data_IF_785925703330
#
_entry.id   IF_785925703330
#
_cell.length_a   1.000
_cell.length_b   1.000
_cell.length_c   1.000
_cell.angle_alpha   90.00
_cell.angle_beta   90.00
_cell.angle_gamma   90.00
#
_symmetry.space_group_name_H-M   'P 1'
#
loop_
_entity.id
_entity.type
_entity.pdbx_description
1 polymer ?
#
# COMPACT_ATOMS: atom_id res chain seq x y z
N UNK A 1 -80.60 -33.97 17.03
CA UNK A 1 -81.00 -32.79 16.86
C UNK A 1 -80.06 -31.57 17.06
N UNK A 2 -80.37 -30.37 15.74
CA UNK A 2 -80.40 -29.16 15.93
C UNK A 2 -81.17 -28.23 16.55
N UNK A 3 -80.32 -27.38 16.72
CA UNK A 3 -80.60 -26.16 16.60
C UNK A 3 -79.63 -24.67 16.86
N UNK A 4 -78.98 -24.80 15.80
CA UNK A 4 -79.49 -22.90 14.94
C UNK A 4 -79.33 -21.50 16.63
N UNK A 5 -78.43 -20.88 16.40
CA UNK A 5 -78.82 -19.15 16.72
C UNK A 5 -77.90 -18.80 16.41
N UNK A 6 -78.51 -17.22 16.23
CA UNK A 6 -77.18 -16.44 14.76
C UNK A 6 -77.22 -15.07 15.93
N UNK A 7 -75.52 -14.76 15.53
CA UNK A 7 -75.68 -13.45 15.94
C UNK A 7 -76.04 -12.26 16.98
N UNK A 8 -74.85 -10.93 17.48
CA UNK A 8 -74.94 -10.01 17.51
C UNK A 8 -73.88 -9.13 17.17
N UNK A 9 -73.68 -8.35 16.69
CA UNK A 9 -72.60 -7.21 16.34
C UNK A 9 -72.27 -5.99 17.64
N UNK A 10 -71.18 -6.10 18.11
CA UNK A 10 -70.56 -4.49 18.13
C UNK A 10 -69.71 -3.88 17.90
N UNK A 11 -69.78 -3.16 17.01
CA UNK A 11 -68.80 -1.74 16.44
C UNK A 11 -68.32 -0.28 17.84
N UNK A 12 -67.59 -0.24 17.93
CA UNK A 12 -67.11 0.90 18.93
C UNK A 12 -65.96 1.45 18.49
N UNK A 13 -66.50 2.75 17.74
CA UNK A 13 -65.19 3.42 17.06
C UNK A 13 -64.22 4.40 17.95
N UNK A 14 -62.81 4.55 17.65
CA UNK A 14 -62.37 5.92 17.62
C UNK A 14 -61.45 6.18 19.31
N UNK A 15 -60.50 6.54 19.50
CA UNK A 15 -59.90 7.33 19.73
C UNK A 15 -58.38 7.33 20.30
N UNK A 16 -57.45 6.99 19.04
CA UNK A 16 -55.77 7.53 18.97
C UNK A 16 -55.75 8.47 19.57
N UNK A 17 -55.73 9.02 20.82
CA UNK A 17 -55.27 10.77 21.29
C UNK A 17 -53.29 10.71 21.42
N UNK A 18 -52.90 11.21 20.39
CA UNK A 18 -51.56 11.14 20.55
C UNK A 18 -50.63 11.80 22.00
N UNK A 19 -50.41 11.28 22.15
CA UNK A 19 -49.38 11.85 23.28
C UNK A 19 -47.96 12.66 23.01
N UNK A 20 -48.47 13.85 23.11
CA UNK A 20 -47.20 14.64 22.72
C UNK A 20 -46.62 14.82 23.62
N UNK A 21 -45.19 14.32 23.52
CA UNK A 21 -44.12 14.45 24.80
C UNK A 21 -43.59 15.67 24.19
N UNK A 22 -43.84 16.41 25.79
CA UNK A 22 -43.19 17.88 25.85
C UNK A 22 -41.68 17.51 25.48
N UNK A 23 -40.72 18.55 24.54
CA UNK A 23 -39.05 18.00 24.10
C UNK A 23 -39.46 18.93 25.31
N UNK A 24 -38.39 18.65 26.77
CA UNK A 24 -37.59 19.44 27.16
C UNK A 24 -36.05 20.53 26.84
N UNK A 25 -36.48 21.53 26.72
CA UNK A 25 -35.57 22.68 26.08
C UNK A 25 -34.42 22.98 27.35
N UNK A 26 -33.27 22.68 27.12
CA UNK A 26 -32.45 22.95 27.77
C UNK A 26 -31.53 23.85 27.09
N UNK A 27 -31.54 25.11 27.41
CA UNK A 27 -30.59 26.39 27.48
C UNK A 27 -29.49 25.89 27.32
N UNK A 28 -28.75 25.64 26.61
CA UNK A 28 -27.01 25.34 27.03
C UNK A 28 -26.40 26.88 26.96
N UNK A 29 -26.20 27.82 27.87
CA UNK A 29 -25.28 29.02 27.75
C UNK A 29 -23.70 28.01 28.53
N UNK A 30 -23.14 28.16 27.56
CA UNK A 30 -22.21 27.91 27.71
C UNK A 30 -20.83 29.23 26.81
N UNK A 31 -20.33 29.74 27.19
CA UNK A 31 -19.05 30.51 26.51
C UNK A 31 -18.67 30.00 25.78
N UNK A 32 -19.16 30.31 24.39
CA UNK A 32 -18.52 30.21 23.50
C UNK A 32 -16.68 30.59 23.48
N UNK A 33 -16.16 29.46 23.61
CA UNK A 33 -14.66 29.92 23.97
C UNK A 33 -14.38 30.21 22.06
N UNK A 34 -14.27 31.01 21.48
CA UNK A 34 -12.91 31.70 20.48
C UNK A 34 -13.24 30.60 19.39
N UNK A 35 -14.59 30.14 18.81
CA UNK A 35 -14.85 29.95 17.54
C UNK A 35 -14.40 31.05 16.63
N UNK A 36 -13.01 30.25 15.80
CA UNK A 36 -12.43 30.29 14.43
C UNK A 36 -14.06 31.25 13.37
N UNK A 37 -13.76 32.69 13.62
CA UNK A 37 -14.99 33.15 13.05
C UNK A 37 -13.65 33.35 11.36
N UNK A 38 -13.83 32.59 10.52
CA UNK A 38 -13.91 32.87 9.32
C UNK A 38 -14.38 33.20 8.66
N UNK A 39 -14.26 35.00 8.59
CA UNK A 39 -15.23 35.53 7.68
C UNK A 39 -14.95 35.66 6.19
N UNK A 40 -16.14 34.21 6.09
CA UNK A 40 -16.36 34.23 4.45
C UNK A 40 -16.28 35.20 3.44
N UNK A 41 -16.08 36.62 3.45
CA UNK A 41 -15.90 37.29 2.51
C UNK A 41 -15.29 38.85 3.30
N UNK A 42 -13.95 38.37 3.46
CA UNK A 42 -12.87 39.85 3.73
C UNK A 42 -12.07 40.29 2.77
N UNK A 43 -12.42 41.11 2.02
CA UNK A 43 -11.14 41.25 1.09
C UNK A 43 -9.89 42.23 1.24
N UNK A 44 -9.43 41.81 2.63
CA UNK A 44 -8.05 41.70 3.32
C UNK A 44 -7.40 39.86 2.98
N UNK A 45 -6.11 40.51 2.97
CA UNK A 45 -5.57 38.79 2.95
C UNK A 45 -5.60 37.64 4.32
N UNK A 46 -5.86 36.58 4.50
CA UNK A 46 -6.16 35.99 6.03
C UNK A 46 -4.74 36.32 6.88
N UNK A 47 -4.94 37.24 7.91
CA UNK A 47 -3.59 37.65 8.65
C UNK A 47 -3.17 36.01 9.40
N UNK A 48 -1.73 35.29 9.54
CA UNK A 48 -1.38 34.17 9.84
C UNK A 48 -1.82 34.15 11.77
N UNK A 49 -2.40 33.00 12.43
CA UNK A 49 -2.82 32.72 13.48
C UNK A 49 -1.39 33.31 14.48
N UNK A 50 -1.76 34.29 15.20
CA UNK A 50 -0.12 34.97 16.17
C UNK A 50 0.05 33.49 17.02
N UNK A 51 0.81 33.29 16.91
CA UNK A 51 1.62 31.46 17.62
C UNK A 51 1.66 32.25 19.42
N UNK A 52 0.96 30.80 19.50
CA UNK A 52 0.77 30.87 21.47
C UNK A 52 2.42 30.07 21.90
N UNK A 53 2.71 30.25 22.73
CA UNK A 53 3.65 29.44 23.03
C UNK A 53 4.07 27.67 23.51
N UNK A 54 2.65 27.19 22.52
CA UNK A 54 2.36 25.44 22.96
C UNK A 54 2.35 24.82 21.60
N UNK A 55 2.72 25.83 20.40
CA UNK A 55 2.92 25.35 19.04
C UNK A 55 4.15 25.28 18.55
N UNK A 56 5.13 24.97 19.25
CA UNK A 56 6.19 24.57 18.69
C UNK A 56 6.71 23.16 18.36
N UNK A 57 5.68 22.41 18.42
CA UNK A 57 5.47 20.53 18.00
C UNK A 57 4.42 19.89 17.42
N UNK A 58 3.52 20.74 17.22
CA UNK A 58 2.32 20.43 16.61
C UNK A 58 2.89 20.06 14.68
N UNK A 59 2.12 18.61 15.19
CA UNK A 59 2.30 17.94 13.67
C UNK A 59 0.98 18.55 12.93
N UNK A 60 1.15 19.28 11.49
CA UNK A 60 0.17 19.83 10.67
C UNK A 60 -1.04 18.75 10.40
N UNK A 61 -2.18 19.34 11.11
CA UNK A 61 -3.45 18.61 10.78
C UNK A 61 -4.49 18.87 9.63
N UNK A 62 -3.75 19.33 8.60
CA UNK A 62 -4.34 19.80 7.54
C UNK A 62 -3.72 19.57 6.25
N UNK A 63 -4.11 18.65 5.39
CA UNK A 63 -4.40 18.32 4.17
C UNK A 63 -4.05 18.71 2.99
N UNK A 64 -3.65 20.47 3.28
CA UNK A 64 -4.03 21.26 2.15
C UNK A 64 -2.68 21.39 2.06
N UNK A 65 -1.35 20.99 2.29
CA UNK A 65 0.12 21.58 2.31
C UNK A 65 1.16 20.62 0.51
N UNK A 66 -0.26 19.91 -0.30
CA UNK A 66 0.29 19.14 -1.16
C UNK A 66 -0.33 18.52 -2.14
N UNK A 67 -0.66 19.62 -2.99
CA UNK A 67 -1.91 19.46 -3.98
C UNK A 67 -0.46 19.71 -5.30
N UNK A 68 0.28 20.11 -5.39
CA UNK A 68 1.18 20.67 -6.84
C UNK A 68 2.40 19.17 -6.61
N UNK A 69 2.84 18.37 -5.39
CA UNK A 69 3.94 17.57 -5.18
C UNK A 69 3.63 16.55 -6.19
N UNK A 70 4.62 16.02 -6.65
CA UNK A 70 4.91 15.01 -7.72
C UNK A 70 4.13 13.45 -7.01
N UNK A 71 3.48 13.09 -7.36
CA UNK A 71 3.22 11.58 -7.12
C UNK A 71 3.91 10.86 -6.74
N UNK A 72 4.73 10.67 -5.87
CA UNK A 72 5.47 10.07 -5.07
C UNK A 72 5.30 8.83 -4.94
N UNK A 73 5.80 7.52 -5.68
CA UNK A 73 5.50 6.51 -5.85
C UNK A 73 6.50 5.18 -4.95
N UNK A 74 7.28 6.07 -3.95
CA UNK A 74 7.55 5.99 -2.93
C UNK A 74 6.99 5.14 -1.34
N UNK A 75 6.32 4.35 -1.24
CA UNK A 75 6.12 4.64 0.32
C UNK A 75 6.85 4.88 1.21
N UNK A 76 6.19 6.17 1.68
CA UNK A 76 7.33 6.80 2.94
C UNK A 76 7.91 5.96 3.76
N UNK A 77 9.09 5.52 3.79
CA UNK A 77 9.77 4.88 5.13
C UNK A 77 10.14 5.41 5.93
N UNK A 78 9.75 5.29 7.16
CA UNK A 78 10.27 6.15 8.28
C UNK A 78 11.67 5.37 8.47
N UNK A 79 12.85 6.25 8.59
CA UNK A 79 14.26 5.62 9.37
C UNK A 79 13.54 4.63 10.76
N UNK A 80 14.85 3.91 10.75
CA UNK A 80 14.23 3.12 11.86
C UNK A 80 14.35 3.93 13.01
N UNK A 81 15.91 4.49 13.07
CA UNK A 81 15.87 5.72 14.40
C UNK A 81 14.76 5.81 15.13
N UNK A 82 13.75 7.14 13.77
CA UNK A 82 12.74 7.02 14.36
C UNK A 82 11.50 6.49 14.47
N UNK A 83 11.43 5.35 13.93
CA UNK A 83 10.14 4.14 13.99
C UNK A 83 10.35 3.85 15.35
N UNK A 84 12.02 3.42 15.86
CA UNK A 84 11.93 2.87 17.04
C UNK A 84 12.38 3.90 18.01
N UNK A 85 11.95 4.41 18.34
CA UNK A 85 11.39 5.58 19.63
C UNK A 85 10.09 5.52 20.51
N UNK A 86 10.53 5.70 21.93
CA UNK A 86 9.10 5.86 23.08
C UNK A 86 9.15 4.87 23.47
N UNK A 87 7.80 4.53 24.72
CA UNK A 87 8.20 3.79 25.70
C UNK A 87 8.61 2.41 25.39
N UNK A 88 8.08 1.68 24.41
CA UNK A 88 7.28 0.57 23.94
C UNK A 88 9.32 -0.11 23.85
N UNK A 89 10.10 0.77 23.48
CA UNK A 89 11.63 0.30 22.82
C UNK A 89 12.37 0.63 23.98
N UNK A 90 12.40 1.09 25.22
CA UNK A 90 12.71 1.92 26.55
C UNK A 90 13.83 1.16 27.24
N UNK A 91 13.14 -0.51 27.40
CA UNK A 91 13.57 -1.67 27.62
C UNK A 91 13.81 -3.00 26.37
N UNK A 92 13.93 -2.21 25.26
CA UNK A 92 14.20 -3.71 24.54
C UNK A 92 15.65 -3.49 24.09
N UNK A 93 16.22 -4.84 23.87
CA UNK A 93 17.47 -4.95 23.35
C UNK A 93 17.08 -4.89 21.79
N UNK A 94 17.75 -3.55 21.23
CA UNK A 94 17.84 -3.34 20.07
C UNK A 94 18.51 -3.96 18.98
N UNK A 95 19.82 -4.47 19.42
CA UNK A 95 20.47 -5.71 18.80
C UNK A 95 19.82 -7.11 18.32
N UNK A 96 18.86 -7.64 19.19
CA UNK A 96 18.42 -8.67 19.13
C UNK A 96 16.70 -8.24 18.09
N UNK A 97 16.60 -7.24 17.88
CA UNK A 97 15.44 -6.85 16.79
C UNK A 97 15.37 -7.03 15.08
N UNK A 98 14.51 -8.15 14.99
CA UNK A 98 14.86 -8.29 13.16
C UNK A 98 15.03 -7.11 12.42
N UNK A 99 16.26 -7.71 11.59
CA UNK A 99 16.73 -6.71 10.65
C UNK A 99 17.13 -7.18 9.03
N UNK A 100 15.79 -7.51 8.71
CA UNK A 100 15.91 -8.14 7.18
C UNK A 100 16.69 -8.12 6.52
N UNK A 101 17.50 -8.34 5.48
CA UNK A 101 18.25 -7.59 4.20
C UNK A 101 16.93 -7.14 3.58
N UNK A 102 17.08 -5.82 3.05
CA UNK A 102 16.51 -5.25 1.98
C UNK A 102 16.51 -6.10 0.62
N UNK A 103 15.01 -6.06 0.09
CA UNK A 103 15.21 -7.40 -1.39
C UNK A 103 15.15 -6.74 -2.66
N UNK A 104 14.80 -5.36 -2.31
CA UNK A 104 15.57 -4.37 -3.43
C UNK A 104 16.88 -4.42 -3.70
N UNK A 105 17.93 -4.49 -2.40
CA UNK A 105 19.28 -4.82 -2.92
C UNK A 105 19.81 -5.81 -3.39
N UNK A 106 19.21 -6.89 -2.89
CA UNK A 106 19.45 -8.04 -3.00
C UNK A 106 19.26 -8.28 -4.61
N UNK A 107 17.89 -8.20 -5.44
CA UNK A 107 17.38 -8.29 -6.67
C UNK A 107 18.58 -7.65 -7.86
N UNK A 108 19.28 -6.28 -7.42
CA UNK A 108 19.91 -5.75 -8.02
C UNK A 108 21.08 -6.12 -8.47
N UNK A 109 21.67 -7.16 -7.21
CA UNK A 109 22.51 -8.29 -7.78
C UNK A 109 22.31 -9.14 -8.39
N UNK A 110 21.42 -9.69 -8.70
CA UNK A 110 21.19 -10.39 -10.25
C UNK A 110 21.50 -9.96 -11.07
N UNK A 111 22.20 -11.19 -12.00
CA UNK A 111 22.95 -10.54 -13.52
C UNK A 111 21.79 -11.24 -14.71
N UNK A 112 22.23 -10.67 -15.42
CA UNK A 112 20.87 -10.75 -16.40
C UNK A 112 21.06 -11.55 -17.34
N UNK A 113 19.72 -12.24 -17.06
CA UNK A 113 20.21 -13.88 -17.46
C UNK A 113 19.41 -13.55 -19.46
N UNK A 114 20.68 -13.85 -20.30
CA UNK A 114 20.69 -14.10 -21.54
C UNK A 114 19.75 -15.14 -22.16
N UNK A 115 18.82 -14.77 -23.13
CA UNK A 115 18.46 -15.67 -23.86
C UNK A 115 18.33 -15.54 -25.46
N UNK A 116 18.35 -16.90 -26.15
CA UNK A 116 18.42 -16.45 -27.79
C UNK A 116 17.09 -16.46 -28.27
N UNK A 117 16.06 -17.14 -26.92
CA UNK A 117 14.58 -16.71 -27.38
C UNK A 117 13.72 -15.23 -26.96
N UNK A 118 12.56 -15.40 -27.67
CA UNK A 118 11.75 -14.14 -28.01
C UNK A 118 10.83 -14.14 -26.57
N UNK A 119 10.29 -15.45 -26.31
CA UNK A 119 9.45 -15.21 -24.92
C UNK A 119 10.40 -16.24 -24.18
N UNK A 120 10.27 -15.97 -22.85
CA UNK A 120 10.95 -16.77 -21.89
C UNK A 120 9.67 -17.28 -21.07
N UNK A 121 9.85 -18.03 -20.88
CA UNK A 121 9.22 -18.86 -19.24
C UNK A 121 9.39 -18.67 -17.75
N UNK A 122 8.95 -18.15 -17.11
CA UNK A 122 9.00 -17.98 -16.05
C UNK A 122 8.39 -18.16 -14.78
N UNK A 123 8.65 -19.35 -13.73
CA UNK A 123 7.83 -20.13 -13.29
C UNK A 123 8.57 -19.64 -11.60
N UNK A 124 9.72 -18.62 -11.45
CA UNK A 124 10.21 -18.69 -10.39
C UNK A 124 11.01 -19.75 -9.56
N UNK A 125 11.31 -20.84 -10.47
CA UNK A 125 12.29 -22.26 -9.78
C UNK A 125 11.49 -23.02 -9.01
N UNK A 126 11.22 -24.49 -8.86
CA UNK A 126 10.87 -25.51 -8.48
C UNK A 126 9.36 -26.03 -8.87
N UNK A 127 8.77 -25.21 -9.47
CA UNK A 127 7.59 -25.74 -10.62
C UNK A 127 6.97 -25.17 -9.40
N UNK A 128 5.91 -26.32 -8.77
CA UNK A 128 4.75 -25.24 -8.04
C UNK A 128 4.93 -24.86 -6.75
N UNK A 129 6.15 -24.75 -6.32
CA UNK A 129 6.79 -23.84 -5.01
C UNK A 129 7.17 -22.64 -5.48
N UNK A 130 7.02 -22.21 -6.76
CA UNK A 130 7.93 -20.81 -7.07
C UNK A 130 6.33 -20.04 -7.55
N UNK A 131 6.26 -19.23 -8.44
CA UNK A 131 5.49 -18.29 -9.09
C UNK A 131 4.66 -18.84 -9.90
N UNK A 132 3.34 -18.37 -10.41
CA UNK A 132 2.53 -18.70 -11.70
C UNK A 132 3.26 -18.53 -12.97
N UNK A 133 3.49 -20.02 -13.70
CA UNK A 133 4.55 -19.75 -14.66
C UNK A 133 3.82 -18.49 -15.83
N UNK A 134 4.60 -17.63 -15.83
CA UNK A 134 4.29 -16.38 -16.93
C UNK A 134 5.50 -16.33 -17.93
N UNK A 135 5.13 -15.81 -19.00
CA UNK A 135 5.44 -15.47 -20.67
C UNK A 135 6.45 -13.97 -20.83
N UNK A 136 7.83 -14.22 -20.38
CA UNK A 136 7.89 -12.24 -20.76
C UNK A 136 8.66 -12.57 -21.59
N UNK A 137 8.16 -11.17 -22.43
CA UNK A 137 9.09 -10.99 -24.18
C UNK A 137 10.03 -10.00 -23.94
N UNK A 138 11.39 -10.87 -24.56
CA UNK A 138 12.33 -9.67 -24.45
C UNK A 138 12.50 -9.51 -25.96
N UNK A 139 11.60 -9.40 -26.87
CA UNK A 139 11.81 -8.30 -27.89
C UNK A 139 12.34 -7.40 -28.01
N UNK A 140 12.13 -6.14 -27.28
CA UNK A 140 12.63 -5.16 -27.08
C UNK A 140 13.95 -5.02 -26.88
N UNK A 141 14.73 -4.05 -26.65
CA UNK A 141 16.25 -3.57 -26.54
C UNK A 141 16.42 -3.06 -24.81
N UNK A 142 15.30 -4.00 -24.26
CA UNK A 142 15.82 -3.41 -22.05
C UNK A 142 15.85 -4.52 -21.99
N UNK A 143 16.07 -4.61 -20.54
CA UNK A 143 15.83 -6.01 -19.84
C UNK A 143 14.54 -5.47 -19.44
N UNK A 144 13.67 -6.94 -19.34
CA UNK A 144 12.88 -7.20 -19.60
C UNK A 144 12.68 -8.04 -18.32
N UNK A 145 11.94 -7.62 -16.95
CA UNK A 145 11.96 -8.24 -15.51
C UNK A 145 11.11 -8.99 -15.15
N UNK A 146 11.22 -10.06 -14.47
CA UNK A 146 9.76 -11.00 -14.20
C UNK A 146 9.03 -10.29 -13.13
N UNK A 147 7.23 -9.93 -13.23
CA UNK A 147 6.85 -9.26 -12.39
C UNK A 147 6.77 -10.40 -11.14
N UNK A 148 7.07 -11.28 -10.48
CA UNK A 148 7.06 -11.76 -9.53
C UNK A 148 8.29 -11.66 -8.70
N UNK A 149 9.48 -12.51 -9.27
CA UNK A 149 10.65 -12.59 -8.85
C UNK A 149 11.32 -11.48 -9.36
N UNK A 150 11.30 -10.59 -9.70
CA UNK A 150 11.64 -9.16 -10.20
C UNK A 150 13.42 -9.63 -11.10
N UNK A 151 13.34 -11.12 -11.41
CA UNK A 151 14.51 -11.62 -12.12
C UNK A 151 15.29 -11.03 -13.76
N UNK A 152 16.06 -10.13 -14.19
CA UNK A 152 16.11 -9.91 -15.29
C UNK A 152 16.53 -10.53 -16.02
N UNK A 153 15.54 -10.79 -17.66
CA UNK A 153 15.87 -11.39 -18.57
C UNK A 153 16.11 -10.14 -20.03
N UNK A 154 17.01 -10.67 -20.89
CA UNK A 154 17.39 -10.01 -22.22
C UNK A 154 17.60 -10.83 -23.10
N UNK A 155 17.43 -10.19 -24.72
CA UNK A 155 17.51 -11.41 -25.42
C UNK A 155 18.99 -10.64 -26.10
N UNK A 156 20.10 -11.83 -26.21
CA UNK A 156 21.38 -12.00 -27.19
C UNK A 156 21.38 -11.09 -28.14
N UNK A 157 20.75 -10.44 -28.76
CA UNK A 157 20.72 -9.83 -29.82
C UNK A 157 20.61 -8.13 -30.02
N UNK A 158 20.13 -8.06 -28.21
CA UNK A 158 20.30 -6.65 -27.52
C UNK A 158 21.59 -6.42 -27.12
N UNK A 159 22.77 -7.08 -26.64
CA UNK A 159 23.70 -7.42 -25.57
C UNK A 159 24.57 -6.29 -26.40
N UNK A 160 25.47 -6.40 -27.71
CA UNK A 160 25.65 -4.76 -27.55
C UNK A 160 25.18 -3.28 -27.55
N UNK A 161 23.78 -3.35 -27.64
CA UNK A 161 22.93 -2.18 -27.23
C UNK A 161 23.22 -1.75 -26.00
N UNK A 162 22.68 -2.97 -25.18
CA UNK A 162 22.74 -3.20 -23.56
C UNK A 162 24.31 -2.73 -22.61
N UNK A 163 25.18 -3.61 -23.52
CA UNK A 163 26.67 -3.24 -23.06
C UNK A 163 27.33 -1.63 -23.46
N UNK A 164 26.68 -0.95 -24.69
CA UNK A 164 26.54 0.44 -24.90
C UNK A 164 26.44 1.55 -24.29
N UNK A 165 25.18 1.16 -23.16
CA UNK A 165 24.90 2.20 -22.22
C UNK A 165 25.60 2.54 -21.34
N UNK A 166 25.36 3.65 -20.94
CA UNK A 166 26.83 4.49 -19.50
C UNK A 166 26.28 3.46 -18.25
N UNK A 167 25.16 3.05 -17.77
CA UNK A 167 24.61 2.60 -16.86
C UNK A 167 23.61 1.62 -17.08
N UNK A 168 23.44 0.58 -16.59
CA UNK A 168 22.36 -0.41 -16.70
C UNK A 168 21.88 -0.76 -14.96
N UNK A 169 20.31 -1.36 -14.63
CA UNK A 169 19.61 -1.42 -13.48
C UNK A 169 20.60 -2.57 -12.94
N UNK A 170 20.89 -3.09 -13.70
CA UNK A 170 21.15 -4.65 -13.18
C UNK A 170 22.96 -5.13 -13.56
N UNK A 171 23.66 -5.64 -13.15
CA UNK A 171 25.04 -6.27 -13.69
C UNK A 171 24.55 -6.95 -15.33
N UNK A 172 25.62 -6.94 -16.11
CA UNK A 172 25.15 -8.06 -17.65
C UNK A 172 26.31 -8.90 -17.10
N UNK A 173 26.95 -9.06 -16.02
CA UNK A 173 27.63 -10.28 -16.05
C UNK A 173 27.47 -10.94 -14.25
N UNK A 174 27.79 -12.31 -14.50
CA UNK A 174 27.91 -12.49 -13.02
C UNK A 174 29.26 -12.18 -12.04
N UNK A 175 28.62 -11.46 -11.12
CA UNK A 175 29.85 -10.83 -10.37
C UNK A 175 30.16 -11.57 -8.62
N UNK A 176 29.72 -13.04 -9.01
CA UNK A 176 30.26 -13.91 -7.90
C UNK A 176 29.19 -13.79 -6.48
N UNK A 177 28.35 -12.71 -6.67
CA UNK A 177 27.70 -12.62 -5.18
C UNK A 177 26.87 -13.84 -4.59
N UNK A 178 27.12 -14.17 -3.24
CA UNK A 178 26.32 -14.96 -2.25
C UNK A 178 25.00 -14.93 -2.53
N UNK A 179 24.54 -13.69 -2.71
CA UNK A 179 22.72 -13.69 -2.94
C UNK A 179 22.52 -14.29 -4.67
N UNK A 180 23.55 -14.08 -5.38
CA UNK A 180 23.06 -15.15 -6.93
C UNK A 180 22.64 -15.87 -6.75
N UNK A 181 21.26 -16.27 -7.74
CA UNK A 181 20.38 -16.85 -8.17
C UNK A 181 20.93 -18.09 -9.25
N UNK A 182 21.17 -19.54 -9.44
CA UNK A 182 21.67 -19.82 -10.22
C UNK A 182 20.44 -20.55 -11.52
N UNK A 183 20.92 -19.91 -12.73
CA UNK A 183 19.81 -19.90 -14.09
C UNK A 183 19.14 -20.88 -13.72
N UNK A 184 19.66 -21.99 -13.59
CA UNK A 184 18.42 -23.47 -13.34
C UNK A 184 18.27 -23.38 -11.90
N UNK A 185 17.67 -22.49 -11.21
CA UNK A 185 16.63 -22.72 -9.99
C UNK A 185 15.69 -24.01 -10.48
N UNK A 186 16.05 -25.17 -10.31
CA UNK A 186 15.45 -26.50 -10.71
C UNK A 186 15.69 -27.33 -9.34
N UNK A 187 14.43 -27.53 -8.25
CA UNK A 187 14.51 -28.17 -7.50
C UNK A 187 14.07 -29.47 -7.76
N UNK A 188 13.49 -29.75 -8.56
CA UNK A 188 13.68 -31.15 -9.26
C UNK A 188 14.03 -31.29 -10.66
N UNK A 189 14.54 -32.34 -10.37
CA UNK A 189 15.14 -33.38 -11.44
C UNK A 189 14.08 -34.32 -12.37
N UNK A 190 14.01 -33.92 -13.34
CA UNK A 190 13.74 -35.22 -14.32
C UNK A 190 11.79 -35.00 -14.58
N UNK A 191 11.28 -35.46 -15.71
CA UNK A 191 10.13 -35.46 -16.13
C UNK A 191 8.69 -35.58 -15.46
N UNK A 192 8.61 -35.38 -14.22
CA UNK A 192 7.06 -34.74 -13.47
C UNK A 192 7.01 -33.33 -13.51
N UNK A 193 7.90 -32.97 -14.41
CA UNK A 193 7.19 -31.68 -14.41
C UNK A 193 5.30 -31.47 -14.81
N UNK A 194 5.31 -30.46 -14.20
CA UNK A 194 3.98 -30.05 -14.60
C UNK A 194 3.60 -29.29 -15.30
N UNK A 195 3.33 -29.46 -16.35
CA UNK A 195 4.11 -28.57 -18.17
C UNK A 195 3.13 -27.64 -17.71
#
# INVERSE_FOLDING_TARGET
>A
MLPLARSRIAAFSAAWTPRIAARASYSTTVPRFSENNIQANNPNPPQPPKPNVSATNATPVDAMGSRDAPLREDVELQPREKAMTGPRFEQTIMEMQPQPYAAIELIHKQPVRWTKKRVVSCDGGGGPLGHPRIYINTDKPEIATCGYCGLPFAHEQHRAYLESLPATSYPLEPTGDAAEVNETQRVTEGGLEQR
#
